data_IF_539183530314
#
_entry.id   IF_539183530314
#
_cell.length_a   1.000
_cell.length_b   1.000
_cell.length_c   1.000
_cell.angle_alpha   90.00
_cell.angle_beta   90.00
_cell.angle_gamma   90.00
#
_symmetry.space_group_name_H-M   'P 1'
#
loop_
_entity.id
_entity.type
_entity.pdbx_description
1 polymer ?
#
# COMPACT_ATOMS: atom_id res chain seq x y z
N UNK A 1 7.83 -24.05 -43.84
CA UNK A 1 8.48 -24.23 -43.01
C UNK A 1 8.54 -22.81 -42.01
N UNK A 2 9.25 -22.27 -42.56
CA UNK A 2 10.15 -20.75 -41.82
C UNK A 2 8.88 -19.68 -42.04
N UNK A 3 8.15 -19.67 -42.69
CA UNK A 3 6.78 -18.23 -42.07
C UNK A 3 6.19 -18.75 -40.93
N UNK A 4 5.54 -20.42 -41.20
CA UNK A 4 4.71 -20.54 -39.94
C UNK A 4 5.73 -20.63 -38.25
N UNK A 5 6.86 -21.09 -38.15
CA UNK A 5 7.64 -20.42 -37.52
C UNK A 5 8.03 -18.78 -37.05
N UNK A 6 8.08 -18.16 -37.90
CA UNK A 6 7.86 -16.77 -37.16
C UNK A 6 6.46 -16.13 -37.46
N UNK A 7 5.76 -16.36 -37.89
CA UNK A 7 4.21 -16.19 -37.08
C UNK A 7 3.66 -16.55 -35.33
N UNK A 8 4.06 -18.05 -35.32
CA UNK A 8 4.50 -18.14 -34.30
C UNK A 8 5.17 -17.76 -32.98
N UNK A 9 6.19 -17.44 -33.48
CA UNK A 9 6.77 -16.92 -32.58
C UNK A 9 6.64 -14.97 -32.41
N UNK A 10 6.39 -14.59 -33.04
CA UNK A 10 5.62 -13.03 -33.28
C UNK A 10 4.19 -13.32 -32.49
N UNK A 11 3.14 -13.96 -32.57
CA UNK A 11 2.18 -14.13 -31.74
C UNK A 11 2.37 -14.53 -30.62
N UNK A 12 3.24 -15.35 -29.96
CA UNK A 12 3.84 -15.46 -28.80
C UNK A 12 4.33 -14.60 -28.50
N UNK A 13 5.48 -13.90 -28.93
CA UNK A 13 5.92 -12.45 -28.35
C UNK A 13 4.63 -11.05 -28.27
N UNK A 14 3.79 -11.21 -29.08
CA UNK A 14 2.73 -10.26 -28.66
C UNK A 14 1.83 -10.57 -27.43
N UNK A 15 1.73 -11.75 -26.83
CA UNK A 15 1.12 -12.47 -25.64
C UNK A 15 1.62 -12.25 -24.59
N UNK A 16 3.10 -12.17 -24.76
CA UNK A 16 3.84 -12.20 -23.24
C UNK A 16 3.94 -10.46 -23.21
N UNK A 17 3.98 -9.42 -23.89
CA UNK A 17 3.83 -7.98 -24.01
C UNK A 17 2.57 -7.38 -23.41
N UNK A 18 1.69 -7.92 -24.09
CA UNK A 18 -0.04 -7.96 -23.28
C UNK A 18 -0.61 -7.99 -21.91
N UNK A 19 0.44 -9.04 -21.17
CA UNK A 19 0.36 -9.97 -20.31
C UNK A 19 1.21 -8.61 -19.14
N UNK A 20 2.29 -8.41 -19.80
CA UNK A 20 3.04 -7.28 -18.98
C UNK A 20 1.88 -5.86 -18.25
N UNK A 21 1.72 -5.86 -19.56
CA UNK A 21 0.98 -4.48 -19.42
C UNK A 21 -0.22 -4.13 -18.85
N UNK A 22 -1.04 -5.49 -18.50
CA UNK A 22 -2.11 -6.07 -17.41
C UNK A 22 -1.89 -5.65 -15.84
N UNK A 23 -0.45 -6.44 -15.87
CA UNK A 23 0.07 -5.99 -14.60
C UNK A 23 0.36 -4.86 -14.25
N UNK A 24 0.91 -3.96 -14.59
CA UNK A 24 1.28 -2.64 -14.84
C UNK A 24 0.46 -2.01 -14.41
N UNK A 25 -0.93 -2.20 -15.12
CA UNK A 25 -1.96 -1.44 -15.07
C UNK A 25 -2.91 -1.70 -13.38
N UNK A 26 -2.77 -3.16 -13.10
CA UNK A 26 -2.93 -3.10 -11.49
C UNK A 26 -1.94 -2.80 -10.50
N UNK A 27 -0.89 -2.19 -10.69
CA UNK A 27 0.37 -1.34 -9.73
C UNK A 27 -0.18 -0.02 -9.76
N UNK A 28 -0.40 0.58 -10.71
CA UNK A 28 -1.04 1.95 -10.80
C UNK A 28 -2.24 2.25 -10.08
N UNK A 29 -3.27 1.56 -9.70
CA UNK A 29 -4.41 2.10 -9.21
C UNK A 29 -4.43 1.71 -7.95
N UNK A 30 -3.34 1.90 -6.95
CA UNK A 30 -2.88 2.10 -5.68
C UNK A 30 -1.88 2.81 -5.45
N UNK A 31 -1.85 3.80 -4.51
CA UNK A 31 -3.18 3.97 -3.65
C UNK A 31 -4.10 4.97 -4.22
N UNK A 32 -5.15 5.19 -4.24
CA UNK A 32 -6.33 6.63 -4.76
C UNK A 32 -6.77 6.98 -3.78
N UNK A 33 -6.48 7.13 -2.61
CA UNK A 33 -7.42 7.51 -1.39
C UNK A 33 -6.70 7.76 -0.47
N UNK A 34 -6.90 8.18 0.20
CA UNK A 34 -5.89 8.80 1.87
C UNK A 34 -5.93 7.43 2.24
N UNK A 35 -4.51 7.17 3.23
CA UNK A 35 -4.37 5.93 3.90
C UNK A 35 -4.26 6.12 5.04
N UNK A 36 -4.62 5.14 6.02
CA UNK A 36 -4.96 5.29 7.60
C UNK A 36 -3.72 4.83 8.31
N UNK A 37 -2.80 5.18 9.25
CA UNK A 37 -1.92 5.25 9.72
C UNK A 37 -2.65 4.81 11.24
N UNK A 38 -2.74 3.88 11.61
CA UNK A 38 -2.92 3.46 12.75
C UNK A 38 -1.68 3.42 14.04
N UNK A 39 -1.69 4.29 15.21
CA UNK A 39 -0.89 4.26 15.86
C UNK A 39 -1.39 4.35 17.35
N UNK A 40 -0.68 3.29 18.46
CA UNK A 40 -1.36 2.46 19.72
C UNK A 40 -0.52 3.12 20.37
N UNK A 41 -0.36 4.62 20.15
CA UNK A 41 -0.48 5.05 21.62
C UNK A 41 -0.85 6.79 21.93
N UNK A 42 -1.33 7.67 22.40
CA UNK A 42 -1.86 8.25 23.10
C UNK A 42 -1.02 9.76 22.04
N UNK A 43 -1.67 10.82 20.99
CA UNK A 43 -0.90 11.87 20.99
C UNK A 43 0.22 12.88 21.35
N UNK A 44 1.81 13.06 21.58
CA UNK A 44 2.28 13.76 21.43
C UNK A 44 3.75 13.35 22.15
N UNK A 45 3.35 11.81 22.46
CA UNK A 45 4.87 11.47 22.77
C UNK A 45 5.70 10.90 21.30
N UNK A 46 6.58 10.62 21.91
CA UNK A 46 8.71 10.04 21.34
C UNK A 46 7.52 8.95 19.85
N UNK A 47 6.83 8.02 20.07
CA UNK A 47 6.11 7.43 19.11
C UNK A 47 5.50 7.80 18.17
N UNK A 48 4.53 8.77 18.72
CA UNK A 48 3.25 9.78 17.53
C UNK A 48 4.17 10.77 16.87
N UNK A 49 5.03 11.24 17.60
CA UNK A 49 6.00 12.19 16.94
C UNK A 49 6.79 11.43 15.48
N UNK A 50 7.37 10.36 15.71
CA UNK A 50 8.18 9.53 14.70
C UNK A 50 7.16 8.99 13.89
N UNK A 51 5.80 8.78 14.19
CA UNK A 51 4.58 7.89 13.50
C UNK A 51 4.33 9.11 12.13
N UNK A 52 4.41 10.48 12.90
CA UNK A 52 3.11 11.88 12.04
C UNK A 52 4.67 11.93 11.05
N UNK A 53 5.82 12.06 11.25
CA UNK A 53 7.24 12.08 10.48
C UNK A 53 7.35 11.17 9.48
N UNK A 54 6.80 9.94 9.78
CA UNK A 54 6.82 8.75 8.60
C UNK A 54 5.63 8.85 7.94
N UNK A 55 4.68 9.24 7.96
CA UNK A 55 3.54 9.85 7.76
C UNK A 55 3.71 10.65 6.41
N UNK A 56 4.12 11.94 7.02
CA UNK A 56 4.45 12.73 5.95
C UNK A 56 5.28 12.49 5.43
N UNK A 57 6.40 11.53 5.24
CA UNK A 57 7.55 11.39 4.06
C UNK A 57 6.73 10.14 3.39
N UNK A 58 5.85 9.34 3.86
CA UNK A 58 4.89 8.42 2.86
C UNK A 58 4.51 8.69 2.38
N UNK A 59 3.34 10.18 2.47
CA UNK A 59 2.27 10.73 1.80
C UNK A 59 3.26 11.50 0.23
N UNK A 60 4.18 11.96 0.86
CA UNK A 60 5.13 12.14 -0.34
C UNK A 60 5.51 11.68 -1.56
N UNK A 61 6.01 10.42 -1.37
CA UNK A 61 6.23 9.58 -1.99
C UNK A 61 5.15 8.55 -2.66
N UNK A 62 3.68 8.22 -1.82
CA UNK A 62 2.49 7.52 -2.77
C UNK A 62 1.71 9.02 -3.18
N UNK A 63 1.77 9.64 -3.19
CA UNK A 63 1.13 10.84 -4.06
C UNK A 63 -0.37 10.95 -3.07
N UNK A 64 -0.63 10.59 -1.86
CA UNK A 64 -1.92 11.01 -0.93
C UNK A 64 -1.86 10.92 0.46
N UNK A 65 -2.41 11.42 0.81
CA UNK A 65 -2.65 11.78 2.19
C UNK A 65 -2.25 10.10 3.14
N UNK A 66 -1.47 10.33 4.05
CA UNK A 66 -1.41 9.65 4.92
C UNK A 66 -1.63 10.39 6.59
N UNK A 67 -2.68 9.80 6.97
CA UNK A 67 -3.65 10.73 7.83
C UNK A 67 -3.24 9.55 9.52
N UNK A 68 -2.50 10.47 10.20
CA UNK A 68 -2.32 9.42 11.58
C UNK A 68 -3.59 9.52 12.13
N UNK A 69 -3.72 8.15 13.26
CA UNK A 69 -4.98 7.94 13.88
C UNK A 69 -4.61 7.16 14.70
N UNK A 70 -4.86 8.06 15.99
CA UNK A 70 -4.15 7.19 17.63
C UNK A 70 -5.14 6.51 18.23
N UNK A 71 -5.28 5.19 18.69
CA UNK A 71 -5.57 4.51 19.05
C UNK A 71 -5.55 3.61 20.02
N UNK A 72 -5.24 4.02 20.91
CA UNK A 72 -4.79 3.96 22.54
C UNK A 72 -5.06 3.17 23.32
N UNK A 73 -4.50 2.11 24.46
CA UNK A 73 -5.41 1.49 24.83
C UNK A 73 -4.88 0.08 25.23
N UNK A 74 -4.51 -0.71 26.27
CA UNK A 74 -4.21 -2.32 26.47
C UNK A 74 -3.14 -2.26 25.76
N UNK A 75 -1.93 -1.34 26.02
CA UNK A 75 -0.76 -2.01 25.93
C UNK A 75 -0.37 -2.05 23.92
N UNK A 76 -1.46 -1.28 23.35
CA UNK A 76 -1.09 -0.90 21.64
C UNK A 76 -2.22 -2.11 21.29
N UNK A 77 -2.74 -3.01 22.19
CA UNK A 77 -3.56 -3.95 21.48
C UNK A 77 -5.25 -3.03 20.78
N UNK A 78 -5.71 -2.73 21.25
CA UNK A 78 -6.93 -1.55 20.54
C UNK A 78 -6.54 -0.86 19.29
N UNK A 79 -5.36 -0.48 19.15
CA UNK A 79 -4.96 0.05 17.74
C UNK A 79 -4.35 -1.55 16.95
N UNK A 80 -3.65 -2.10 17.47
CA UNK A 80 -3.60 -3.41 16.70
C UNK A 80 -4.79 -4.01 16.29
N UNK A 81 -6.19 -3.94 17.30
CA UNK A 81 -7.40 -4.73 16.78
C UNK A 81 -7.78 -4.22 15.70
N UNK A 82 -7.57 -2.58 15.59
CA UNK A 82 -8.30 -1.72 14.80
C UNK A 82 -7.77 -2.26 13.58
N UNK A 83 -6.60 -2.66 13.19
CA UNK A 83 -6.13 -2.90 11.82
C UNK A 83 -6.55 -4.47 11.62
N UNK A 84 -5.98 -5.20 12.43
CA UNK A 84 -6.99 -6.66 12.00
C UNK A 84 -8.39 -6.50 11.38
N UNK A 85 -9.14 -5.70 12.08
CA UNK A 85 -10.44 -5.83 11.71
C UNK A 85 -10.88 -4.86 10.59
N UNK A 86 -9.95 -4.41 9.59
CA UNK A 86 -9.62 -3.63 8.72
C UNK A 86 -9.52 -4.06 7.58
N UNK A 87 -10.59 -3.87 6.29
CA UNK A 87 -10.31 -4.36 5.26
C UNK A 87 -8.70 -4.60 4.79
N UNK A 88 -7.93 -5.89 4.11
CA UNK A 88 -6.91 -6.23 4.05
C UNK A 88 -7.09 -5.44 2.77
N UNK A 89 -6.96 -4.16 2.55
CA UNK A 89 -6.79 -3.67 1.14
C UNK A 89 -5.45 -2.38 0.86
N UNK A 90 -4.70 -2.71 1.95
CA UNK A 90 -3.71 -1.82 2.15
C UNK A 90 -3.85 -0.46 2.46
N UNK A 91 -4.98 0.50 2.80
CA UNK A 91 -5.39 1.29 3.06
C UNK A 91 -5.33 2.28 4.68
N UNK A 92 -5.05 0.84 5.66
CA UNK A 92 -4.99 0.72 6.93
C UNK A 92 -3.89 0.22 7.36
N UNK A 93 -2.81 0.98 8.09
CA UNK A 93 -1.63 0.39 8.49
C UNK A 93 -1.47 0.45 9.92
N UNK A 94 -0.38 -0.25 10.62
CA UNK A 94 -0.21 -0.02 11.97
C UNK A 94 0.94 0.39 12.07
N UNK A 95 1.42 1.53 13.17
CA UNK A 95 2.62 2.19 13.49
C UNK A 95 2.87 1.29 14.66
N UNK A 96 4.18 0.06 15.02
CA UNK A 96 4.00 -0.41 16.30
C UNK A 96 5.80 -0.17 16.61
N UNK A 97 5.55 -0.55 17.76
CA UNK A 97 7.40 0.13 18.68
C UNK A 97 7.69 -1.24 19.33
#
# INVERSE_FOLDING_TARGET
>A
MTVISRIALRLATAAVVACATSLASFALDYPTKPVRLIVGVAPGGANDTVARLVAQALSARIGQPVVVENRPGAGGNVGLEAVVNAPPDGYTLLFAT
#
